data_IF_328582812156
#
_entry.id   IF_328582812156
#
_cell.length_a   1.000
_cell.length_b   1.000
_cell.length_c   1.000
_cell.angle_alpha   90.00
_cell.angle_beta   90.00
_cell.angle_gamma   90.00
#
_symmetry.space_group_name_H-M   'P 1'
#
loop_
_entity.id
_entity.type
_entity.pdbx_description
1 polymer ?
#
# COMPACT_ATOMS: atom_id res chain seq x y z
N UNK A 1 -33.29 13.44 -6.52
CA UNK A 1 -31.94 14.62 -6.27
C UNK A 1 -30.71 14.43 -6.98
N UNK A 2 -30.68 12.96 -8.16
CA UNK A 2 -30.04 12.35 -8.46
C UNK A 2 -29.30 13.21 -10.03
N UNK A 3 -30.57 14.21 -10.30
CA UNK A 3 -30.50 14.26 -11.51
C UNK A 3 -29.98 16.41 -11.57
N UNK A 4 -29.52 16.52 -10.43
CA UNK A 4 -29.10 18.16 -10.45
C UNK A 4 -27.67 17.96 -10.42
N UNK A 5 -26.54 16.79 -10.30
CA UNK A 5 -25.34 16.66 -10.27
C UNK A 5 -25.05 16.22 -11.71
N UNK A 6 -25.66 15.53 -12.36
CA UNK A 6 -25.17 14.81 -13.37
C UNK A 6 -25.59 16.41 -14.58
N UNK A 7 -26.00 17.32 -14.23
CA UNK A 7 -26.44 18.75 -15.16
C UNK A 7 -25.28 20.00 -14.41
N UNK A 8 -24.45 19.60 -13.85
CA UNK A 8 -23.20 20.29 -13.39
C UNK A 8 -22.39 19.72 -14.44
N UNK A 9 -22.30 18.09 -13.96
CA UNK A 9 -20.96 17.42 -14.80
C UNK A 9 -21.02 17.69 -16.19
N UNK A 10 -22.16 18.25 -16.82
CA UNK A 10 -22.19 17.94 -18.28
C UNK A 10 -21.78 19.34 -19.20
N UNK A 11 -22.24 20.32 -18.02
CA UNK A 11 -21.57 21.70 -18.52
C UNK A 11 -20.24 22.14 -18.51
N UNK A 12 -19.42 21.68 -17.20
CA UNK A 12 -17.90 21.86 -17.34
C UNK A 12 -17.41 21.29 -18.33
N UNK A 13 -17.49 19.63 -18.65
CA UNK A 13 -16.86 18.82 -19.73
C UNK A 13 -17.18 19.88 -21.45
N UNK A 14 -18.16 20.67 -21.72
CA UNK A 14 -18.38 20.83 -22.61
C UNK A 14 -17.53 22.16 -22.77
N UNK A 15 -16.51 22.69 -21.80
CA UNK A 15 -15.99 24.02 -22.08
C UNK A 15 -14.82 23.77 -21.94
N UNK A 16 -14.12 22.92 -22.17
CA UNK A 16 -12.60 22.75 -21.90
C UNK A 16 -12.52 21.59 -22.80
N UNK A 17 -12.19 21.54 -24.25
CA UNK A 17 -11.77 21.46 -25.18
C UNK A 17 -11.07 22.34 -25.89
N UNK A 18 -10.03 22.39 -25.28
CA UNK A 18 -8.66 22.97 -26.62
C UNK A 18 -7.58 23.26 -25.97
N UNK A 19 -6.75 21.82 -26.42
CA UNK A 19 -5.23 22.49 -26.46
C UNK A 19 -3.64 21.79 -25.78
N UNK A 20 -3.05 20.84 -26.26
CA UNK A 20 -1.80 20.29 -26.08
C UNK A 20 -2.07 18.57 -25.57
N UNK A 21 -2.10 18.20 -26.59
CA UNK A 21 -1.39 16.52 -26.24
C UNK A 21 0.32 16.22 -25.87
N UNK A 22 0.88 16.06 -25.16
CA UNK A 22 2.45 16.01 -25.59
C UNK A 22 2.66 14.53 -26.05
N UNK A 23 3.62 14.49 -26.93
CA UNK A 23 3.86 13.51 -27.87
C UNK A 23 4.39 12.30 -27.28
N UNK A 24 4.02 10.85 -27.99
CA UNK A 24 4.80 9.73 -27.63
C UNK A 24 6.17 9.56 -27.72
N UNK A 25 6.72 10.01 -26.79
CA UNK A 25 8.14 9.19 -27.49
C UNK A 25 7.97 7.37 -27.65
N UNK A 26 8.75 7.12 -28.43
CA UNK A 26 8.85 5.66 -28.71
C UNK A 26 10.28 5.13 -27.84
N UNK A 27 10.06 4.31 -27.65
CA UNK A 27 11.05 3.33 -26.76
C UNK A 27 12.68 3.21 -27.14
N UNK A 28 13.49 3.42 -27.06
CA UNK A 28 15.26 3.44 -27.57
C UNK A 28 15.41 2.22 -27.63
N UNK A 29 15.57 1.19 -28.51
CA UNK A 29 16.27 -0.18 -28.47
C UNK A 29 17.47 -1.10 -27.73
N UNK A 30 17.98 -0.17 -26.71
CA UNK A 30 18.65 -0.12 -25.83
C UNK A 30 19.07 -0.79 -24.52
N UNK A 31 17.13 -0.84 -24.19
CA UNK A 31 17.07 -1.38 -22.69
C UNK A 31 17.65 -2.63 -22.59
N UNK A 32 18.55 -3.38 -21.44
CA UNK A 32 18.98 -4.16 -20.63
C UNK A 32 17.67 -4.48 -20.23
N UNK A 33 17.38 -6.47 -19.88
CA UNK A 33 16.43 -6.92 -19.61
C UNK A 33 15.69 -6.07 -18.16
N UNK A 34 17.00 -6.22 -17.58
CA UNK A 34 16.67 -5.70 -16.25
C UNK A 34 16.10 -4.59 -15.92
N UNK A 35 16.20 -3.34 -16.35
CA UNK A 35 15.79 -2.33 -16.80
C UNK A 35 14.21 -1.82 -17.30
N UNK A 36 14.36 -2.86 -18.30
CA UNK A 36 12.01 -3.09 -18.51
C UNK A 36 11.94 -4.07 -17.58
N UNK A 37 12.18 -4.49 -16.91
CA UNK A 37 11.68 -5.24 -15.71
C UNK A 37 11.85 -4.34 -14.12
N UNK A 38 12.75 -3.45 -14.47
CA UNK A 38 12.10 -2.54 -12.98
C UNK A 38 11.36 -1.21 -13.74
N UNK A 39 11.54 -0.93 -14.66
CA UNK A 39 10.25 0.04 -15.39
C UNK A 39 8.83 -0.53 -15.28
N UNK A 40 8.62 -1.69 -15.44
CA UNK A 40 7.42 -2.38 -14.58
C UNK A 40 6.96 -2.35 -13.23
N UNK A 41 7.98 -2.04 -12.31
CA UNK A 41 7.95 -1.94 -11.01
C UNK A 41 8.09 -0.46 -10.51
N UNK A 42 7.89 0.14 -11.22
CA UNK A 42 7.34 1.67 -10.93
C UNK A 42 6.08 1.81 -10.29
N UNK A 43 6.08 1.90 -9.01
CA UNK A 43 4.35 2.04 -8.16
C UNK A 43 3.40 2.57 -9.08
N UNK A 44 2.32 2.55 -8.87
CA UNK A 44 1.33 2.93 -9.14
C UNK A 44 1.20 4.27 -8.52
N UNK A 45 1.72 5.64 -9.05
CA UNK A 45 1.55 6.70 -8.24
C UNK A 45 0.34 6.85 -7.93
N UNK A 46 0.35 7.33 -6.88
CA UNK A 46 -0.99 7.73 -6.14
C UNK A 46 -1.61 6.39 -4.92
N UNK A 47 -0.69 5.71 -4.85
CA UNK A 47 -1.11 5.53 -2.95
C UNK A 47 -0.30 6.50 -2.14
N UNK A 48 -0.65 6.69 -0.99
CA UNK A 48 0.28 8.14 -0.04
C UNK A 48 0.94 6.96 0.16
N UNK A 49 1.50 5.75 0.43
CA UNK A 49 2.07 4.86 1.31
C UNK A 49 3.59 4.67 -0.10
N UNK A 50 4.71 5.64 0.05
CA UNK A 50 5.53 5.42 -0.33
C UNK A 50 6.32 5.02 0.37
N UNK A 51 6.79 3.58 0.36
CA UNK A 51 7.57 2.91 1.08
C UNK A 51 9.28 3.19 0.16
N UNK A 52 9.99 3.77 1.30
CA UNK A 52 11.18 4.28 1.40
C UNK A 52 12.19 3.37 1.37
N UNK A 53 12.23 2.48 0.72
CA UNK A 53 13.32 1.71 1.39
C UNK A 53 14.63 1.79 0.60
N UNK A 54 15.60 1.40 0.65
CA UNK A 54 16.92 1.66 -0.36
C UNK A 54 17.05 -0.04 -0.63
N UNK A 55 16.05 -0.51 -1.45
CA UNK A 55 16.26 -1.42 -2.06
C UNK A 55 17.52 -2.25 -2.78
N UNK A 56 18.05 -2.55 -2.18
CA UNK A 56 19.62 -3.47 -2.80
C UNK A 56 18.95 -4.64 -3.24
N UNK A 57 18.74 -4.66 -4.54
CA UNK A 57 18.46 -5.54 -5.75
C UNK A 57 19.39 -6.91 -6.12
N UNK A 58 20.79 -5.74 -6.08
CA UNK A 58 22.17 -6.55 -6.64
C UNK A 58 22.98 -7.17 -5.52
N UNK A 59 22.16 -6.88 -4.25
CA UNK A 59 22.95 -8.13 -3.32
C UNK A 59 23.32 -9.35 -3.63
N UNK A 60 24.49 -10.30 -3.77
CA UNK A 60 24.61 -11.65 -4.42
C UNK A 60 24.15 -12.47 -3.85
N UNK A 61 23.85 -12.14 -2.11
CA UNK A 61 22.56 -12.96 -1.14
C UNK A 61 21.34 -13.09 -1.51
N UNK A 62 20.51 -12.04 -2.34
CA UNK A 62 19.27 -11.69 -2.44
C UNK A 62 19.05 -12.99 -3.28
N UNK A 63 19.53 -13.43 -4.49
CA UNK A 63 18.84 -13.93 -5.33
C UNK A 63 18.87 -15.55 -5.08
N UNK A 64 20.08 -15.77 -3.74
CA UNK A 64 20.44 -17.17 -3.55
C UNK A 64 19.19 -17.28 -2.16
N UNK A 65 18.66 -16.46 -1.47
CA UNK A 65 17.69 -16.20 -0.55
C UNK A 65 16.28 -16.26 -0.89
N UNK A 66 16.12 -15.46 -2.25
CA UNK A 66 14.97 -15.60 -2.80
C UNK A 66 14.47 -17.32 -3.58
N UNK A 67 15.39 -17.91 -3.97
CA UNK A 67 15.50 -19.26 -4.49
C UNK A 67 15.05 -20.09 -3.61
N UNK A 68 15.51 -20.08 -2.30
CA UNK A 68 15.62 -20.16 -1.23
C UNK A 68 14.10 -20.54 -0.59
N UNK A 69 13.41 -19.44 -0.77
CA UNK A 69 12.38 -18.88 -0.23
C UNK A 69 10.92 -19.74 -0.97
N UNK A 70 11.45 -19.93 -2.25
CA UNK A 70 10.53 -19.96 -3.38
C UNK A 70 10.73 -21.88 -3.62
N UNK A 71 11.66 -22.56 -2.74
CA UNK A 71 11.82 -23.79 -3.69
C UNK A 71 11.70 -24.60 -2.09
N UNK A 72 11.68 -24.05 -1.22
CA UNK A 72 11.14 -24.76 0.54
C UNK A 72 10.34 -24.29 0.87
N UNK A 73 9.29 -25.72 1.43
CA UNK A 73 8.19 -24.88 2.14
C UNK A 73 8.13 -25.29 3.96
N UNK A 74 8.94 -25.96 4.02
CA UNK A 74 9.15 -26.54 5.20
C UNK A 74 9.69 -25.70 6.37
N UNK A 75 9.18 -25.51 7.65
CA UNK A 75 9.81 -24.46 8.80
C UNK A 75 11.14 -25.33 9.07
N UNK A 76 11.15 -26.27 9.16
CA UNK A 76 12.59 -26.92 9.46
C UNK A 76 13.90 -26.85 8.77
N UNK A 77 13.87 -26.56 7.54
CA UNK A 77 15.16 -25.92 6.05
C UNK A 77 15.46 -24.73 6.25
N UNK A 78 14.36 -23.68 6.73
CA UNK A 78 14.98 -22.55 7.40
C UNK A 78 16.36 -22.73 8.37
N UNK A 79 15.87 -23.39 9.62
CA UNK A 79 16.99 -23.23 10.35
C UNK A 79 18.51 -23.90 10.04
N UNK A 80 18.32 -24.61 8.53
CA UNK A 80 19.52 -25.28 7.97
C UNK A 80 19.91 -24.14 7.07
N UNK A 81 19.36 -23.79 6.05
CA UNK A 81 20.38 -22.33 4.97
C UNK A 81 20.23 -21.11 6.05
N UNK A 82 20.03 -21.27 7.28
CA UNK A 82 20.64 -19.88 8.51
C UNK A 82 21.60 -20.17 8.53
N UNK A 83 21.80 -21.17 9.27
CA UNK A 83 23.46 -22.17 9.76
C UNK A 83 24.31 -21.82 8.60
N UNK A 84 23.64 -21.99 7.20
CA UNK A 84 24.85 -22.26 6.01
C UNK A 84 25.33 -20.81 5.63
N UNK A 85 24.65 -19.89 5.98
CA UNK A 85 24.51 -18.27 5.62
C UNK A 85 25.45 -17.52 7.02
N UNK A 86 26.57 -17.21 6.10
CA UNK A 86 27.10 -16.83 7.28
C UNK A 86 27.22 -15.16 7.72
N UNK A 87 26.12 -14.61 6.98
CA UNK A 87 25.84 -13.16 7.66
C UNK A 87 24.41 -13.20 7.56
N UNK A 88 24.33 -12.54 8.61
CA UNK A 88 22.88 -11.91 9.03
C UNK A 88 22.26 -11.31 8.36
N UNK A 89 21.17 -11.47 7.66
CA UNK A 89 20.31 -10.33 6.64
C UNK A 89 19.96 -9.70 7.42
N UNK A 90 20.54 -8.41 6.90
CA UNK A 90 20.36 -7.14 7.41
C UNK A 90 18.25 -6.30 6.91
N UNK A 91 18.24 -5.58 7.60
CA UNK A 91 16.19 -5.31 7.17
C UNK A 91 16.72 -4.53 5.68
N UNK A 92 17.28 -4.06 5.35
CA UNK A 92 17.42 -3.97 3.88
C UNK A 92 16.85 -5.01 3.05
N UNK A 93 17.93 -6.14 2.77
CA UNK A 93 18.11 -7.34 2.62
C UNK A 93 16.38 -8.22 2.01
N UNK A 94 15.96 -7.90 3.63
CA UNK A 94 14.78 -8.26 4.05
C UNK A 94 13.47 -7.86 3.10
N UNK A 95 13.80 -6.30 3.03
CA UNK A 95 12.48 -5.61 2.23
C UNK A 95 12.64 -5.80 1.19
N UNK A 96 14.18 -6.07 0.43
CA UNK A 96 14.38 -6.31 -1.15
C UNK A 96 13.76 -7.64 -1.41
N UNK A 97 13.89 -8.36 -0.91
CA UNK A 97 13.12 -10.11 -0.99
C UNK A 97 12.34 -9.97 -0.62
N UNK A 98 11.14 -9.56 0.66
CA UNK A 98 9.41 -8.96 0.38
C UNK A 98 8.87 -8.15 -0.60
N UNK A 99 9.77 -7.72 -1.50
CA UNK A 99 9.19 -6.47 -2.31
C UNK A 99 9.54 -7.74 -3.40
N UNK A 100 10.03 -8.32 -3.99
CA UNK A 100 10.62 -9.19 -5.08
C UNK A 100 9.84 -10.42 -5.10
N UNK A 101 9.49 -10.76 -3.76
CA UNK A 101 8.29 -11.52 -3.44
C UNK A 101 7.01 -11.37 -3.36
N UNK A 102 5.93 -10.12 -3.32
CA UNK A 102 4.96 -9.22 -3.22
C UNK A 102 4.07 -10.20 -4.12
N UNK A 103 4.20 -11.02 -5.25
CA UNK A 103 2.96 -11.63 -6.16
C UNK A 103 2.49 -13.12 -5.34
N UNK A 104 3.43 -13.49 -4.34
CA UNK A 104 3.21 -14.72 -3.63
C UNK A 104 3.08 -14.03 -2.11
N UNK A 105 1.79 -14.10 -1.55
CA UNK A 105 2.10 -13.66 0.25
C UNK A 105 2.66 -14.87 0.83
N UNK A 106 2.61 -15.67 0.79
CA UNK A 106 3.23 -17.09 1.91
C UNK A 106 5.33 -16.40 1.86
N UNK A 107 5.30 -17.25 0.77
CA UNK A 107 7.28 -16.93 0.45
C UNK A 107 7.90 -15.28 1.07
N UNK A 108 6.83 -14.39 0.85
CA UNK A 108 6.80 -12.74 1.54
C UNK A 108 7.16 -13.09 3.05
N UNK A 109 5.85 -13.58 3.40
CA UNK A 109 5.89 -14.11 4.87
C UNK A 109 6.69 -14.85 5.39
N UNK A 110 7.28 -15.43 4.79
CA UNK A 110 8.15 -16.40 5.67
C UNK A 110 9.48 -15.72 5.51
N UNK A 111 10.23 -14.88 4.61
CA UNK A 111 11.12 -13.82 4.77
C UNK A 111 10.94 -12.97 5.53
N UNK A 112 9.85 -12.31 5.75
CA UNK A 112 9.89 -11.61 7.25
C UNK A 112 9.45 -12.31 8.62
N UNK A 113 9.35 -13.30 8.57
CA UNK A 113 9.24 -14.11 9.60
C UNK A 113 10.70 -14.93 10.04
N UNK A 114 11.77 -14.89 9.09
CA UNK A 114 12.96 -15.47 8.99
C UNK A 114 13.48 -13.79 9.70
N UNK A 115 13.07 -12.74 9.52
CA UNK A 115 14.11 -11.54 10.18
C UNK A 115 13.71 -11.30 11.30
N UNK A 116 12.25 -11.28 12.07
CA UNK A 116 12.12 -11.42 13.45
C UNK A 116 12.15 -12.77 14.20
N UNK A 117 12.83 -13.75 13.40
CA UNK A 117 13.33 -14.97 14.52
C UNK A 117 15.16 -14.40 14.85
N UNK A 118 15.57 -13.69 13.87
CA UNK A 118 16.96 -13.73 13.67
C UNK A 118 17.08 -12.13 14.44
N UNK A 119 17.28 -11.04 14.09
CA UNK A 119 17.48 -9.93 14.54
C UNK A 119 16.36 -9.12 15.86
N UNK A 120 15.89 -10.32 16.69
CA UNK A 120 14.95 -9.59 17.61
C UNK A 120 14.29 -8.27 17.11
N UNK A 121 13.95 -7.76 16.22
CA UNK A 121 13.84 -6.13 16.08
C UNK A 121 12.67 -6.27 14.76
N UNK A 122 11.72 -5.83 15.14
CA UNK A 122 10.74 -5.95 14.30
C UNK A 122 10.87 -4.38 13.39
N UNK A 123 11.15 -4.24 12.71
CA UNK A 123 11.22 -3.07 12.07
C UNK A 123 10.03 -2.51 11.38
N UNK A 124 9.48 -1.45 11.77
CA UNK A 124 8.59 -0.76 11.64
C UNK A 124 8.08 -0.79 10.29
N UNK A 125 9.16 -0.72 9.24
CA UNK A 125 9.37 -0.40 7.70
C UNK A 125 9.01 -1.97 7.19
N UNK A 126 9.71 -2.81 7.63
CA UNK A 126 9.48 -4.32 7.43
C UNK A 126 8.36 -4.69 7.34
N UNK A 127 7.34 -4.48 8.68
CA UNK A 127 6.12 -4.48 9.21
C UNK A 127 5.14 -3.92 7.90
N UNK A 128 5.29 -2.59 8.00
CA UNK A 128 4.19 -2.01 6.87
C UNK A 128 4.01 -2.59 5.35
N UNK A 129 5.90 -3.00 5.08
CA UNK A 129 5.84 -3.81 3.51
C UNK A 129 4.66 -4.94 3.92
N UNK A 130 5.57 -5.85 4.79
CA UNK A 130 4.67 -7.21 4.75
C UNK A 130 3.01 -7.07 4.80
N UNK A 131 2.60 -6.18 5.25
CA UNK A 131 1.18 -5.86 5.81
C UNK A 131 0.18 -5.03 4.44
N UNK A 132 0.59 -4.99 3.92
CA UNK A 132 0.77 -4.24 2.00
C UNK A 132 0.51 -5.24 1.40
N UNK A 133 1.58 -5.85 0.91
CA UNK A 133 1.29 -7.37 0.75
C UNK A 133 0.42 -8.47 1.09
N UNK A 134 0.18 -8.62 2.80
CA UNK A 134 -1.07 -9.16 2.76
C UNK A 134 -2.42 -8.85 2.78
N UNK A 135 -2.10 -7.50 2.83
CA UNK A 135 -3.56 -6.49 2.38
C UNK A 135 -3.77 -6.94 0.79
N UNK A 136 -2.62 -7.17 -0.11
CA UNK A 136 -3.15 -6.97 -1.37
C UNK A 136 -3.46 -8.50 -1.67
N UNK A 137 -3.07 -9.24 -1.22
CA UNK A 137 -3.83 -10.37 -1.26
C UNK A 137 -4.93 -11.30 -0.65
N UNK A 138 -5.82 -9.84 0.35
CA UNK A 138 -6.36 -10.24 1.33
C UNK A 138 -6.86 -11.22 2.61
N UNK A 139 -5.49 -11.16 2.82
CA UNK A 139 -5.05 -11.84 4.20
C UNK A 139 -4.91 -11.17 5.27
N UNK A 140 -6.07 -10.28 5.18
CA UNK A 140 -6.21 -9.40 6.28
C UNK A 140 -5.98 -9.81 7.76
N UNK A 141 -6.62 -11.16 7.84
CA UNK A 141 -6.93 -11.50 9.22
C UNK A 141 -5.46 -11.74 9.80
N UNK A 142 -4.27 -12.51 9.02
CA UNK A 142 -2.21 -12.22 9.41
C UNK A 142 -2.28 -10.60 9.42
N UNK A 143 -2.81 -9.87 8.76
CA UNK A 143 -1.56 -8.68 8.89
C UNK A 143 -2.66 -8.04 9.86
N UNK A 144 -3.18 -7.99 10.13
CA UNK A 144 -4.41 -7.57 11.80
C UNK A 144 -3.12 -8.42 12.98
N UNK A 145 -2.24 -9.27 12.74
CA UNK A 145 -2.04 -10.29 13.79
C UNK A 145 -0.71 -9.31 13.44
N UNK A 146 0.12 -9.10 12.42
CA UNK A 146 1.65 -8.20 12.95
C UNK A 146 0.79 -6.58 13.45
N UNK A 147 -0.08 -6.10 12.99
CA UNK A 147 -0.58 -4.92 13.85
C UNK A 147 -0.53 -4.82 15.56
N UNK A 148 -0.93 -5.75 15.90
CA UNK A 148 -0.79 -6.22 16.76
C UNK A 148 -0.03 -6.79 17.63
N UNK A 149 1.24 -7.45 16.84
CA UNK A 149 2.55 -7.83 17.37
C UNK A 149 3.46 -5.94 17.64
N UNK A 150 3.47 -5.81 16.23
CA UNK A 150 3.48 -4.29 16.25
C UNK A 150 3.23 -3.27 17.33
N UNK A 151 1.94 -3.44 17.76
CA UNK A 151 1.87 -2.24 19.12
C UNK A 151 1.87 -3.21 20.33
N UNK A 152 1.75 -4.20 20.42
CA UNK A 152 3.03 -4.73 21.79
C UNK A 152 4.01 -4.31 22.06
N UNK A 153 4.92 -4.54 20.81
CA UNK A 153 6.37 -4.06 20.82
C UNK A 153 6.39 -2.68 20.43
N UNK A 154 5.55 -1.64 20.43
CA UNK A 154 5.87 -0.27 21.24
C UNK A 154 6.50 0.31 19.63
N UNK A 155 6.11 -0.39 18.91
CA UNK A 155 6.29 0.34 17.51
C UNK A 155 4.96 1.41 16.96
N UNK A 156 5.20 1.96 15.74
CA UNK A 156 4.21 2.72 15.44
C UNK A 156 2.94 2.00 14.75
N UNK A 157 2.16 1.91 14.72
CA UNK A 157 1.01 1.38 13.97
C UNK A 157 0.54 2.37 13.08
N UNK A 158 0.41 3.58 12.70
CA UNK A 158 0.14 4.79 12.27
C UNK A 158 -0.11 4.47 10.93
N UNK A 159 1.30 3.90 10.14
CA UNK A 159 1.53 3.24 8.90
C UNK A 159 0.73 2.73 8.08
N UNK A 160 0.52 1.72 9.08
CA UNK A 160 0.29 -0.11 9.23
C UNK A 160 -1.52 0.67 9.17
N UNK A 161 -1.95 1.21 9.81
CA UNK A 161 -3.40 1.66 9.70
C UNK A 161 -3.98 2.54 8.29
N UNK A 162 -2.76 3.00 7.31
CA UNK A 162 -3.54 4.06 6.61
C UNK A 162 -3.52 2.86 5.44
N UNK A 163 -1.98 1.79 5.10
CA UNK A 163 -1.75 0.70 4.34
C UNK A 163 -3.11 -0.08 4.37
N UNK A 164 -4.24 -0.79 5.95
CA UNK A 164 -4.68 -1.30 5.66
C UNK A 164 -6.07 -0.74 5.32
N UNK A 165 -6.40 0.55 5.83
CA UNK A 165 -7.50 1.42 5.36
C UNK A 165 -7.41 1.38 3.52
N UNK A 166 -6.43 1.60 3.26
CA UNK A 166 -6.19 1.70 1.69
C UNK A 166 -6.47 -0.06 0.96
N UNK A 167 -6.07 -1.22 1.53
CA UNK A 167 -5.81 -2.50 0.68
C UNK A 167 -7.76 -3.19 1.17
N UNK A 168 -8.35 -2.33 2.12
CA UNK A 168 -9.53 -2.58 2.33
C UNK A 168 -10.63 -1.89 0.77
N UNK A 169 -10.42 -0.37 0.98
CA UNK A 169 -10.70 0.06 0.16
C UNK A 169 -10.31 -0.46 -1.12
N UNK A 170 -9.47 -0.93 -1.74
CA UNK A 170 -9.05 -1.66 -2.87
C UNK A 170 -9.68 -3.06 -3.39
N UNK A 171 -9.75 -3.46 -2.08
CA UNK A 171 -10.77 -5.19 -1.98
C UNK A 171 -12.19 -4.80 -1.68
N UNK A 172 -13.02 -3.64 -2.36
CA UNK A 172 -14.12 -3.18 -2.52
C UNK A 172 -15.15 -2.92 -0.87
N UNK A 173 -14.13 -3.05 -0.02
CA UNK A 173 -15.16 -3.05 1.59
C UNK A 173 -14.56 -1.63 2.07
N UNK A 174 -15.26 -0.73 1.59
CA UNK A 174 -15.57 0.40 2.57
C UNK A 174 -16.30 0.21 3.79
N UNK A 175 -16.78 -0.38 4.17
CA UNK A 175 -17.20 -0.78 5.49
C UNK A 175 -16.20 -0.97 6.77
N UNK A 176 -15.24 -1.94 6.09
CA UNK A 176 -13.94 -2.22 6.77
C UNK A 176 -13.20 -0.64 7.00
N UNK A 177 -12.66 -0.42 5.32
CA UNK A 177 -11.60 0.64 5.32
C UNK A 177 -11.98 2.18 6.77
N UNK A 178 -13.45 2.33 6.60
CA UNK A 178 -14.10 3.31 7.40
C UNK A 178 -14.07 2.89 9.23
N UNK A 179 -14.55 1.58 9.33
CA UNK A 179 -14.09 0.81 10.59
C UNK A 179 -13.14 0.85 10.97
N UNK A 180 -12.11 0.78 10.45
CA UNK A 180 -10.27 0.76 10.52
C UNK A 180 -9.77 2.02 10.87
N UNK A 181 -10.72 3.11 10.28
CA UNK A 181 -10.13 4.49 10.75
C UNK A 181 -10.68 4.87 12.31
N UNK A 182 -11.91 4.49 12.73
CA UNK A 182 -12.24 5.02 13.77
C UNK A 182 -11.79 3.72 15.34
N UNK A 183 -11.02 2.51 14.56
CA UNK A 183 -10.50 1.96 15.25
C UNK A 183 -9.01 2.48 15.72
N UNK A 184 -8.50 3.18 14.72
CA UNK A 184 -6.81 3.69 15.16
C UNK A 184 -7.44 3.97 17.02
N UNK A 185 -8.25 4.80 17.31
CA UNK A 185 -7.99 5.57 18.60
C UNK A 185 -7.87 3.97 19.86
N UNK A 186 -8.46 2.86 19.39
CA UNK A 186 -8.14 1.08 20.13
C UNK A 186 -6.40 1.25 20.25
N UNK A 187 -5.60 2.17 19.10
CA UNK A 187 -4.66 1.63 19.11
C UNK A 187 -3.65 2.60 19.85
N UNK A 188 -3.94 3.34 20.54
CA UNK A 188 -3.92 4.70 21.16
C UNK A 188 -3.20 6.04 19.92
N UNK A 189 -3.27 5.59 18.74
CA UNK A 189 -3.68 6.66 17.85
C UNK A 189 -4.91 7.83 17.54
N UNK A 190 -4.51 8.64 17.47
CA UNK A 190 -5.56 9.33 17.33
C UNK A 190 -5.81 9.96 15.72
N UNK A 191 -6.99 9.43 15.22
CA UNK A 191 -7.59 9.72 13.88
C UNK A 191 -7.06 11.14 13.49
N UNK A 192 -6.07 11.18 12.72
CA UNK A 192 -5.43 12.87 12.33
C UNK A 192 -5.73 13.23 10.83
N UNK A 193 -5.24 14.02 10.84
CA UNK A 193 -5.95 14.98 9.37
C UNK A 193 -5.26 14.06 8.19
N UNK A 194 -4.29 13.66 7.99
CA UNK A 194 -3.42 12.31 7.31
C UNK A 194 -4.90 11.61 7.01
N UNK A 195 -4.78 10.45 8.05
CA UNK A 195 -5.50 9.25 7.64
C UNK A 195 -7.00 9.73 7.51
N UNK A 196 -7.46 10.75 7.60
CA UNK A 196 -8.97 10.94 7.09
C UNK A 196 -8.58 11.26 5.64
N UNK A 197 -7.88 11.99 5.50
CA UNK A 197 -7.80 12.72 3.57
C UNK A 197 -7.44 11.24 3.32
N UNK A 198 -6.38 9.89 3.65
CA UNK A 198 -6.23 8.52 3.23
C UNK A 198 -7.16 8.01 3.02
N UNK A 199 -7.67 8.13 4.37
CA UNK A 199 -9.63 7.21 3.71
C UNK A 199 -9.96 7.87 2.90
N UNK A 200 -10.10 9.05 2.55
CA UNK A 200 -10.97 9.86 1.73
C UNK A 200 -10.50 9.47 0.06
N UNK A 201 -9.12 9.32 -0.10
CA UNK A 201 -7.95 9.27 -1.17
C UNK A 201 -8.65 7.47 -1.37
N UNK A 202 -8.29 6.92 -0.56
CA UNK A 202 -8.57 5.23 -0.99
C UNK A 202 -9.82 4.79 -1.42
N UNK A 203 -10.89 5.42 -0.67
CA UNK A 203 -12.08 5.28 -1.04
C UNK A 203 -12.97 6.02 -2.65
N UNK A 204 -12.36 7.22 -3.02
CA UNK A 204 -12.51 8.07 -4.24
C UNK A 204 -11.88 7.23 -4.81
N UNK A 205 -10.58 6.65 -5.24
CA UNK A 205 -9.52 5.67 -5.96
C UNK A 205 -9.73 4.49 -6.37
N UNK A 206 -10.83 3.77 -5.68
CA UNK A 206 -11.70 2.82 -5.66
C UNK A 206 -12.81 2.67 -6.04
N UNK A 207 -13.55 3.77 -6.26
CA UNK A 207 -14.86 4.01 -6.49
C UNK A 207 -15.78 4.05 -5.44
N UNK A 208 -15.73 4.38 -4.67
CA UNK A 208 -16.24 4.43 -3.40
C UNK A 208 -16.60 5.62 -2.91
N UNK A 209 -17.33 6.48 -4.37
CA UNK A 209 -17.51 8.04 -3.84
C UNK A 209 -18.21 8.29 -3.14
N UNK A 210 -19.41 7.99 -3.43
CA UNK A 210 -20.76 8.16 -2.50
C UNK A 210 -20.36 8.16 -0.62
N UNK A 211 -19.86 6.91 -0.53
CA UNK A 211 -19.25 6.76 0.64
C UNK A 211 -18.15 7.61 1.30
N UNK A 212 -16.88 8.34 0.82
CA UNK A 212 -16.50 8.71 0.61
C UNK A 212 -17.08 10.87 0.96
N UNK A 213 -17.69 11.06 0.29
CA UNK A 213 -18.75 12.09 0.79
C UNK A 213 -19.52 12.09 2.13
N UNK A 214 -20.37 10.95 2.46
CA UNK A 214 -21.04 10.39 3.25
C UNK A 214 -20.30 10.63 4.56
N UNK A 215 -19.19 9.89 4.65
CA UNK A 215 -18.09 10.12 5.63
C UNK A 215 -17.43 11.09 6.24
N UNK A 216 -17.08 12.32 4.81
CA UNK A 216 -16.52 13.65 4.40
C UNK A 216 -17.74 14.45 5.65
N UNK A 217 -18.98 14.36 5.16
CA UNK A 217 -19.87 15.24 5.99
C UNK A 217 -20.18 14.95 7.08
N UNK A 218 -20.39 13.63 7.48
CA UNK A 218 -20.41 13.31 9.34
C UNK A 218 -19.27 13.85 10.05
N UNK A 219 -18.44 14.11 9.47
CA UNK A 219 -17.14 14.09 9.98
C UNK A 219 -16.55 15.65 10.12
N UNK A 220 -17.13 16.84 9.31
CA UNK A 220 -17.01 18.12 9.17
C UNK A 220 -16.81 18.84 10.17
N UNK A 221 -17.45 18.13 11.73
CA UNK A 221 -16.82 19.05 13.15
C UNK A 221 -15.47 18.79 13.34
N UNK A 222 -15.01 17.23 13.29
CA UNK A 222 -13.89 16.74 13.50
C UNK A 222 -12.63 17.00 12.67
N UNK A 223 -13.36 17.22 11.22
CA UNK A 223 -12.23 17.57 10.45
C UNK A 223 -13.29 18.68 9.13
N UNK A 224 -12.78 19.95 9.61
CA UNK A 224 -13.64 20.77 8.87
C UNK A 224 -13.24 20.72 7.20
N UNK A 225 -14.24 20.97 6.31
CA UNK A 225 -14.40 20.44 5.00
C UNK A 225 -13.13 21.68 4.36
N UNK A 226 -11.82 21.00 4.08
CA UNK A 226 -10.92 22.14 3.49
C UNK A 226 -11.38 21.80 2.45
N UNK A 227 -10.43 22.78 1.31
CA UNK A 227 -10.66 22.98 -0.21
C UNK A 227 -10.29 21.43 -0.56
N UNK A 228 -8.92 21.12 0.44
CA UNK A 228 -8.04 19.72 0.02
C UNK A 228 -9.13 18.50 -0.49
N UNK A 229 -10.28 18.32 1.25
CA UNK A 229 -10.90 17.14 1.07
C UNK A 229 -11.77 17.09 -0.17
N UNK A 230 -12.46 18.15 -0.45
CA UNK A 230 -13.13 18.52 -2.04
C UNK A 230 -12.70 18.10 -2.89
N UNK A 231 -11.03 18.58 -3.27
CA UNK A 231 -10.46 18.35 -4.19
C UNK A 231 -10.16 17.01 -4.51
N UNK A 232 -9.83 16.07 -3.64
CA UNK A 232 -9.56 15.04 -3.44
C UNK A 232 -10.65 13.66 -3.82
N UNK A 233 -11.79 14.17 -3.30
CA UNK A 233 -13.32 14.13 -4.08
C UNK A 233 -13.31 14.12 -6.29
N UNK A 234 -13.23 15.50 -5.87
CA UNK A 234 -13.71 16.07 -7.57
C UNK A 234 -12.62 15.24 -7.79
N UNK A 235 -11.13 14.82 -8.01
CA UNK A 235 -10.25 14.65 -8.61
C UNK A 235 -10.11 13.53 -8.94
N UNK A 236 -10.20 12.46 -7.43
CA UNK A 236 -9.56 11.24 -7.87
C UNK A 236 -11.25 10.11 -8.03
N UNK A 237 -12.40 10.75 -7.71
CA UNK A 237 -13.84 10.26 -8.81
C UNK A 237 -13.65 10.85 -9.97
N UNK A 238 -13.74 11.46 -10.22
CA UNK A 238 -13.69 11.66 -12.29
C UNK A 238 -12.46 11.12 -12.65
N UNK A 239 -11.04 10.84 -12.27
CA UNK A 239 -10.35 9.91 -12.32
C UNK A 239 -10.30 8.26 -12.61
N UNK A 240 -11.33 7.75 -11.48
CA UNK A 240 -11.88 6.45 -11.60
C UNK A 240 -13.10 6.35 -12.79
N UNK A 241 -13.99 7.33 -12.41
CA UNK A 241 -14.90 7.47 -13.60
C UNK A 241 -14.55 7.34 -15.09
N UNK A 242 -13.07 7.82 -15.58
CA UNK A 242 -12.24 7.60 -17.00
C UNK A 242 -11.45 6.42 -17.09
N UNK A 243 -11.23 5.74 -15.85
CA UNK A 243 -10.74 3.98 -16.39
C UNK A 243 -11.82 3.27 -16.43
N UNK A 244 -12.88 3.78 -16.45
CA UNK A 244 -13.69 2.43 -16.77
C UNK A 244 -14.37 2.62 -17.95
#
# INVERSE_FOLDING_TARGET
MAQRCCHFYLSISRGLQLQHAPAILKPNPKTSLSQAFYQTLSLPSHSNTDFDFNFDFNHPTLFKFIQFLKNNKNDDDDHHFLSASLEQPNTDLICSAIWVLREGWEPALRAFKLNTLYNNNNDEKACNLIIWVLGTHAKFSTAWSIIRDMHNSSLSTHQAMLIIIDRYAHANNSAKAIETFNFMNKFRLTPDREAFRALLTALCKYGNVEEAEEFMLVNKKLFPLEIESFNIILNEGTRFAARL
#
